data_IF_599458919406
#
_entry.id   IF_599458919406
#
_cell.length_a   1.000
_cell.length_b   1.000
_cell.length_c   1.000
_cell.angle_alpha   90.00
_cell.angle_beta   90.00
_cell.angle_gamma   90.00
#
_symmetry.space_group_name_H-M   'P 1'
#
loop_
_entity.id
_entity.type
_entity.pdbx_description
1 polymer ?
#
# COMPACT_ATOMS: atom_id res chain seq x y z
N UNK A 1 21.74 -12.41 1.25
CA UNK A 1 22.32 -12.05 1.05
C UNK A 1 22.70 -10.68 0.70
N UNK A 2 21.70 -10.28 -0.57
CA UNK A 2 21.35 -8.67 -1.05
C UNK A 2 21.11 -7.39 -0.38
N UNK A 3 20.55 -7.98 0.47
CA UNK A 3 19.99 -6.97 1.73
C UNK A 3 20.65 -6.63 2.97
N UNK A 4 21.60 -7.27 2.82
CA UNK A 4 23.12 -7.06 3.77
C UNK A 4 23.88 -6.00 3.04
N UNK A 5 24.12 -5.85 2.35
CA UNK A 5 25.00 -4.96 1.55
C UNK A 5 25.04 -3.68 2.07
N UNK A 6 23.21 -3.56 1.38
CA UNK A 6 22.50 -1.88 0.71
C UNK A 6 22.55 -1.25 2.22
N UNK A 7 22.89 -1.82 3.30
CA UNK A 7 22.68 -0.47 4.28
C UNK A 7 23.91 0.04 4.86
N UNK A 8 24.42 0.33 4.17
CA UNK A 8 25.63 1.29 4.82
C UNK A 8 25.96 2.27 3.85
N UNK A 9 25.28 3.04 2.89
CA UNK A 9 25.45 4.13 2.06
C UNK A 9 24.45 5.31 2.06
N UNK A 10 23.79 5.03 2.72
CA UNK A 10 22.42 6.27 2.99
C UNK A 10 23.08 7.60 3.26
N UNK A 11 24.38 8.05 3.50
CA UNK A 11 25.36 8.72 4.53
C UNK A 11 26.89 9.55 3.59
N UNK A 12 26.12 9.43 2.45
CA UNK A 12 27.38 9.95 1.55
C UNK A 12 26.55 11.22 0.58
N UNK A 13 27.07 12.61 1.43
CA UNK A 13 26.99 13.81 0.65
C UNK A 13 26.81 13.65 -1.09
N UNK A 14 25.81 14.23 -1.56
CA UNK A 14 26.15 14.35 -3.05
C UNK A 14 27.40 15.35 -3.28
N UNK A 15 28.70 14.66 -3.29
CA UNK A 15 29.48 15.54 -4.22
C UNK A 15 29.85 15.28 -5.57
N UNK A 16 29.74 15.74 -6.44
CA UNK A 16 29.95 15.84 -8.12
C UNK A 16 30.77 15.13 -8.43
N UNK A 17 31.09 14.00 -7.87
CA UNK A 17 32.45 13.22 -8.95
C UNK A 17 31.97 12.60 -10.04
N UNK A 18 33.19 13.19 -11.10
CA UNK A 18 32.38 12.66 -12.77
C UNK A 18 33.27 11.35 -12.85
N UNK A 19 32.17 10.46 -13.85
CA UNK A 19 31.77 9.01 -14.28
C UNK A 19 33.16 8.97 -14.76
N UNK A 20 34.24 8.47 -14.25
CA UNK A 20 35.41 7.84 -14.81
C UNK A 20 34.33 6.61 -15.65
N UNK A 21 34.87 6.76 -16.89
CA UNK A 21 35.00 5.80 -17.93
C UNK A 21 36.06 4.94 -17.65
N UNK A 22 35.86 3.57 -16.73
CA UNK A 22 36.87 2.92 -16.60
C UNK A 22 36.48 1.78 -17.88
N UNK A 23 37.19 1.86 -19.54
CA UNK A 23 37.73 1.05 -20.31
C UNK A 23 38.82 0.57 -19.87
N UNK A 24 38.78 -0.81 -19.19
CA UNK A 24 40.25 -1.29 -18.76
C UNK A 24 39.94 -1.95 -20.23
N UNK A 25 41.41 -1.99 -20.95
CA UNK A 25 41.51 -2.92 -21.85
C UNK A 25 42.49 -4.07 -21.29
N UNK A 26 41.62 -4.95 -20.83
CA UNK A 26 42.44 -6.10 -20.61
C UNK A 26 42.47 -7.24 -21.62
N UNK A 27 43.68 -7.84 -21.50
CA UNK A 27 44.36 -9.15 -22.49
C UNK A 27 43.16 -10.42 -22.08
N UNK A 28 42.49 -10.71 -23.03
CA UNK A 28 41.93 -11.84 -23.01
C UNK A 28 42.35 -13.18 -21.78
N UNK A 29 42.37 -13.33 -20.94
CA UNK A 29 42.05 -14.23 -20.30
C UNK A 29 40.89 -14.73 -20.04
N UNK A 30 40.26 -16.10 -20.35
CA UNK A 30 38.62 -16.14 -20.45
C UNK A 30 38.43 -16.04 -18.63
N UNK A 31 37.41 -15.33 -18.07
CA UNK A 31 37.24 -14.81 -16.91
C UNK A 31 36.82 -16.31 -16.00
N UNK A 32 36.94 -16.41 -15.28
CA UNK A 32 36.91 -17.60 -14.49
C UNK A 32 34.86 -17.49 -14.36
N UNK A 33 33.97 -18.23 -13.83
CA UNK A 33 32.71 -18.29 -13.84
C UNK A 33 32.45 -17.13 -12.64
N UNK A 34 33.12 -17.33 -11.47
CA UNK A 34 33.62 -16.53 -10.27
C UNK A 34 33.30 -14.92 -10.63
N UNK A 35 34.28 -15.44 -11.74
CA UNK A 35 34.51 -13.41 -11.78
C UNK A 35 33.48 -12.86 -13.04
N UNK A 36 32.73 -13.82 -13.64
CA UNK A 36 31.47 -13.38 -14.65
C UNK A 36 30.40 -13.60 -14.03
N UNK A 37 30.46 -14.42 -12.44
CA UNK A 37 29.09 -13.82 -11.73
C UNK A 37 29.10 -12.68 -11.12
N UNK A 38 30.36 -12.23 -10.55
CA UNK A 38 30.32 -10.85 -10.11
C UNK A 38 30.35 -9.61 -10.86
N UNK A 39 31.11 -9.72 -11.99
CA UNK A 39 30.72 -8.98 -12.94
C UNK A 39 29.39 -8.71 -13.29
N UNK A 40 28.47 -9.47 -13.69
CA UNK A 40 26.81 -9.25 -13.69
C UNK A 40 26.67 -9.01 -12.65
N UNK A 41 26.36 -9.32 -11.38
CA UNK A 41 26.27 -9.01 -10.40
C UNK A 41 26.34 -7.30 -9.95
N UNK A 42 27.52 -6.94 -10.21
CA UNK A 42 27.96 -5.27 -10.30
C UNK A 42 27.23 -4.66 -11.59
N UNK A 43 27.00 -4.98 -12.72
CA UNK A 43 26.05 -4.63 -14.00
C UNK A 43 24.65 -4.79 -13.04
N UNK A 44 23.83 -5.74 -12.33
CA UNK A 44 22.88 -5.70 -12.21
C UNK A 44 22.48 -4.55 -10.57
N UNK A 45 23.39 -4.25 -9.79
CA UNK A 45 23.54 -3.08 -9.29
C UNK A 45 23.42 -1.94 -9.74
N UNK A 46 24.91 -1.73 -10.43
CA UNK A 46 24.49 -0.47 -11.79
C UNK A 46 23.65 -0.21 -12.06
N UNK A 47 22.67 -0.80 -12.93
CA UNK A 47 21.32 -0.50 -13.45
C UNK A 47 20.58 -0.09 -12.30
N UNK A 48 20.25 -0.87 -10.77
CA UNK A 48 19.57 -0.71 -9.81
C UNK A 48 19.66 0.34 -9.49
N UNK A 49 20.56 1.30 -8.95
CA UNK A 49 21.43 2.56 -8.84
C UNK A 49 21.11 3.34 -9.36
N UNK A 50 21.02 3.46 -11.60
CA UNK A 50 20.78 4.44 -12.34
C UNK A 50 19.10 4.15 -11.98
N UNK A 51 18.37 2.92 -11.75
CA UNK A 51 16.85 3.03 -12.08
C UNK A 51 16.15 4.29 -11.09
N UNK A 52 17.25 3.76 -9.56
CA UNK A 52 16.56 4.69 -8.54
C UNK A 52 16.87 5.94 -8.44
N UNK A 53 17.93 6.16 -8.90
CA UNK A 53 18.31 8.14 -9.14
C UNK A 53 17.39 8.44 -9.94
N UNK A 54 17.07 7.78 -11.19
CA UNK A 54 15.97 8.40 -12.24
C UNK A 54 14.57 8.34 -11.57
N UNK A 55 14.68 7.59 -10.89
CA UNK A 55 13.00 7.49 -10.14
C UNK A 55 12.59 8.85 -8.79
N UNK A 56 13.97 8.61 -8.32
CA UNK A 56 13.65 9.51 -7.46
C UNK A 56 14.13 11.11 -7.74
N UNK A 57 14.85 11.36 -9.05
CA UNK A 57 14.85 12.47 -9.56
C UNK A 57 13.53 13.17 -10.08
N UNK A 58 12.69 12.09 -11.02
CA UNK A 58 11.28 11.93 -11.31
C UNK A 58 10.44 12.57 -10.29
N UNK A 59 10.47 11.75 -8.68
CA UNK A 59 9.95 12.35 -7.61
C UNK A 59 9.71 13.17 -7.45
N UNK A 60 11.12 14.01 -7.04
CA UNK A 60 11.52 15.55 -6.81
C UNK A 60 11.25 16.47 -7.82
N UNK A 61 11.12 16.23 -8.87
CA UNK A 61 10.68 17.31 -9.95
C UNK A 61 9.08 17.06 -9.88
N UNK A 62 8.26 16.20 -9.82
CA UNK A 62 7.02 15.84 -9.26
C UNK A 62 6.13 17.07 -7.85
N UNK A 63 7.23 16.71 -7.26
CA UNK A 63 7.17 17.58 -5.79
C UNK A 63 7.10 18.62 -6.53
N UNK A 64 8.33 19.53 -6.74
CA UNK A 64 8.78 20.91 -7.05
C UNK A 64 7.86 21.33 -7.79
N UNK A 65 7.47 20.74 -8.51
CA UNK A 65 6.35 21.63 -9.98
C UNK A 65 4.74 21.30 -9.21
N UNK A 66 4.27 20.74 -8.20
CA UNK A 66 3.07 20.98 -7.60
C UNK A 66 3.27 21.98 -7.00
N UNK A 67 4.15 21.70 -5.67
CA UNK A 67 4.34 23.28 -4.65
C UNK A 67 4.42 24.70 -5.66
N UNK A 68 5.48 24.40 -6.81
CA UNK A 68 5.66 26.16 -7.61
C UNK A 68 3.98 26.54 -7.90
N UNK A 69 3.30 25.12 -8.99
CA UNK A 69 1.54 25.48 -8.78
C UNK A 69 0.82 26.23 -8.01
N UNK A 70 0.92 25.52 -6.34
CA UNK A 70 0.39 25.98 -5.74
C UNK A 70 0.89 27.28 -5.11
N UNK A 71 1.88 27.59 -4.86
CA UNK A 71 2.42 29.13 -4.18
C UNK A 71 1.94 30.06 -5.75
N UNK A 72 2.27 29.61 -6.85
CA UNK A 72 1.84 30.49 -7.95
C UNK A 72 0.78 31.13 -8.29
N UNK A 73 -0.58 30.14 -7.72
CA UNK A 73 -2.02 30.31 -7.13
C UNK A 73 -2.45 29.50 -9.05
N UNK A 74 -1.78 28.50 -9.54
CA UNK A 74 -2.00 28.06 -11.12
C UNK A 74 -3.72 27.66 -10.84
N UNK A 75 -4.73 27.60 -11.94
CA UNK A 75 -5.92 27.28 -12.41
C UNK A 75 -5.83 25.97 -11.79
N UNK A 76 -7.26 25.57 -11.57
CA UNK A 76 -7.25 23.90 -11.21
C UNK A 76 -7.27 23.49 -12.29
N UNK A 77 -7.47 23.47 -13.61
CA UNK A 77 -7.51 23.11 -14.93
C UNK A 77 -5.80 23.01 -15.25
N UNK A 78 -5.17 23.48 -14.85
CA UNK A 78 -3.46 23.66 -15.50
C UNK A 78 -2.65 22.91 -13.86
N UNK A 79 -3.34 23.11 -12.81
CA UNK A 79 -2.13 22.74 -11.85
C UNK A 79 -2.27 21.12 -11.62
N UNK A 80 -0.90 21.18 -11.40
CA UNK A 80 0.03 20.08 -11.44
C UNK A 80 0.05 19.23 -9.52
N UNK A 81 -0.89 18.07 -9.90
CA UNK A 81 -1.38 17.73 -7.74
C UNK A 81 -0.25 16.20 -7.73
N UNK A 82 0.54 16.31 -6.96
CA UNK A 82 1.41 15.24 -6.56
C UNK A 82 1.09 14.70 -5.04
N UNK A 83 0.56 13.45 -4.90
CA UNK A 83 0.29 12.89 -3.96
C UNK A 83 1.19 11.46 -3.58
N UNK A 84 2.10 11.14 -2.16
CA UNK A 84 2.11 10.05 -1.71
C UNK A 84 1.21 9.15 -1.09
N UNK A 85 1.07 8.18 -1.24
CA UNK A 85 0.10 6.64 -0.77
C UNK A 85 1.09 5.50 -0.25
N UNK A 86 0.63 6.13 0.94
CA UNK A 86 1.77 4.54 1.58
C UNK A 86 0.78 4.06 2.78
N UNK A 87 1.15 2.73 3.34
CA UNK A 87 0.64 2.19 4.72
C UNK A 87 1.76 2.31 5.79
N UNK A 88 1.33 2.82 6.76
CA UNK A 88 1.70 3.07 8.02
C UNK A 88 2.25 1.78 8.54
N UNK A 89 3.09 1.60 9.75
CA UNK A 89 3.38 0.61 10.62
C UNK A 89 1.71 0.12 11.35
N UNK A 90 1.07 -0.90 11.64
CA UNK A 90 0.16 -1.18 12.12
C UNK A 90 0.11 -0.57 13.52
N UNK A 91 -0.81 -0.20 14.08
CA UNK A 91 -1.11 0.17 15.05
C UNK A 91 -1.97 -0.35 15.92
N UNK A 92 -2.12 -0.84 17.30
CA UNK A 92 -2.74 -2.03 17.77
C UNK A 92 -3.66 -1.25 19.13
N UNK A 93 -5.11 -1.63 19.45
CA UNK A 93 -5.77 -1.61 20.69
C UNK A 93 -5.99 -2.39 21.45
N UNK A 94 -5.87 -2.72 22.81
CA UNK A 94 -5.40 -1.31 23.70
C UNK A 94 -4.03 -1.23 23.69
N UNK A 95 -3.28 0.03 23.79
CA UNK A 95 -2.59 0.33 24.02
C UNK A 95 -1.97 0.91 25.60
N UNK A 96 -0.67 0.53 25.96
CA UNK A 96 -0.51 0.38 27.22
C UNK A 96 1.08 1.67 26.95
N UNK A 97 1.24 2.60 27.45
CA UNK A 97 2.13 3.72 27.52
C UNK A 97 3.21 3.17 28.56
N UNK A 98 3.21 2.82 29.38
CA UNK A 98 4.03 2.00 30.17
C UNK A 98 4.65 0.51 29.94
N UNK A 99 3.92 -0.19 30.81
CA UNK A 99 3.53 -1.48 31.10
C UNK A 99 2.24 -2.37 31.06
N UNK A 100 2.84 -3.15 29.92
CA UNK A 100 1.37 -4.00 29.32
C UNK A 100 1.26 -4.72 30.29
N UNK A 101 -0.16 -5.22 30.35
CA UNK A 101 -0.19 -6.25 31.89
C UNK A 101 -0.15 -7.57 31.03
N UNK A 102 0.93 -8.33 32.13
CA UNK A 102 1.27 -9.77 31.94
C UNK A 102 0.41 -10.62 31.46
N UNK A 103 -0.79 -10.38 31.31
CA UNK A 103 -1.69 -11.46 30.76
C UNK A 103 -2.05 -11.55 29.29
N UNK A 104 -1.83 -9.79 28.44
CA UNK A 104 -1.62 -9.75 27.85
C UNK A 104 -0.96 -10.03 26.62
N UNK A 105 0.34 -10.30 27.12
CA UNK A 105 1.53 -10.39 26.52
C UNK A 105 1.59 -11.82 25.42
N UNK A 106 0.90 -12.23 25.62
CA UNK A 106 0.68 -13.68 24.82
C UNK A 106 -0.43 -13.71 23.67
N UNK A 107 -1.27 -12.40 23.68
CA UNK A 107 -2.24 -12.38 23.11
C UNK A 107 -1.85 -11.20 22.11
N UNK A 108 -2.23 -11.04 20.78
CA UNK A 108 -2.75 -10.17 19.74
C UNK A 108 -3.35 -9.21 19.67
N UNK A 109 -3.15 -8.05 20.15
CA UNK A 109 -4.45 -6.92 20.31
C UNK A 109 -4.96 -6.59 18.70
N UNK A 110 -6.01 -5.91 18.51
CA UNK A 110 -6.62 -5.70 17.68
C UNK A 110 -5.33 -4.62 16.89
N UNK A 111 -5.37 -5.22 15.11
CA UNK A 111 -4.97 -4.63 14.78
C UNK A 111 -5.62 -3.08 13.95
N UNK A 112 -5.19 -2.38 13.76
CA UNK A 112 -5.54 -0.51 13.51
C UNK A 112 -4.59 -0.38 12.30
N UNK A 113 -5.22 -0.35 11.08
CA UNK A 113 -4.35 0.36 10.20
C UNK A 113 -4.82 1.88 9.77
N UNK A 114 -3.57 1.98 9.10
CA UNK A 114 -3.43 3.62 8.90
C UNK A 114 -3.12 3.94 7.51
N UNK A 115 -3.89 4.06 6.50
CA UNK A 115 -3.29 4.95 5.03
C UNK A 115 -3.14 6.52 5.20
N UNK A 116 -1.58 6.94 4.89
CA UNK A 116 -1.54 8.03 4.58
C UNK A 116 -1.75 8.40 2.78
N UNK A 117 -2.19 9.17 2.84
CA UNK A 117 -2.52 9.88 1.60
C UNK A 117 -1.51 11.09 2.09
N UNK A 118 -0.33 11.47 1.33
CA UNK A 118 0.71 13.16 1.38
C UNK A 118 -0.16 13.80 0.41
N UNK A 119 -0.63 14.87 0.59
CA UNK A 119 -0.50 15.68 -0.28
C UNK A 119 0.73 16.96 -0.01
N UNK A 120 1.81 16.83 -1.08
CA UNK A 120 2.34 18.11 -0.82
C UNK A 120 2.86 19.23 -1.50
N UNK A 121 1.58 19.42 -1.15
CA UNK A 121 1.33 21.18 -2.09
C UNK A 121 -0.11 21.68 -1.52
N UNK A 122 -0.13 21.04 -0.06
CA UNK A 122 -1.31 21.66 0.66
C UNK A 122 -1.10 23.04 1.10
N UNK A 123 -2.15 24.16 0.98
CA UNK A 123 -2.38 25.95 1.55
C UNK A 123 -3.16 25.56 3.00
N UNK A 124 -2.30 26.24 4.04
CA UNK A 124 -2.52 26.35 4.95
C UNK A 124 -3.29 27.67 4.91
N UNK A 125 -3.98 28.39 5.81
CA UNK A 125 -4.51 28.87 5.98
C UNK A 125 -3.85 30.20 6.32
N UNK A 126 -2.97 30.36 6.65
CA UNK A 126 -1.61 31.02 6.72
C UNK A 126 -1.15 31.43 5.36
N UNK A 127 -1.17 31.16 4.43
CA UNK A 127 -0.77 30.70 2.77
C UNK A 127 0.70 30.41 2.95
N UNK A 128 1.13 29.59 4.09
CA UNK A 128 2.12 28.28 3.20
C UNK A 128 1.24 27.51 3.18
N UNK A 129 2.81 26.88 1.83
CA UNK A 129 2.15 25.50 1.21
C UNK A 129 3.22 24.52 1.50
N UNK A 130 2.95 23.88 1.86
CA UNK A 130 4.34 22.51 2.68
C UNK A 130 2.91 21.03 3.00
N UNK A 131 3.76 20.37 2.62
CA UNK A 131 3.30 18.64 2.87
C UNK A 131 2.39 18.45 4.17
N UNK A 132 1.12 17.92 3.60
CA UNK A 132 0.09 17.49 4.95
C UNK A 132 -0.55 15.69 4.99
N UNK A 133 -0.84 14.92 5.68
CA UNK A 133 -0.79 13.58 5.34
C UNK A 133 -2.57 13.73 5.86
N UNK A 134 -3.05 13.00 4.85
CA UNK A 134 -4.77 13.11 5.57
C UNK A 134 -4.57 10.94 5.65
N UNK A 135 -4.07 10.90 6.66
CA UNK A 135 -4.20 9.29 7.29
C UNK A 135 -5.60 8.76 7.90
N UNK A 136 -5.86 8.28 6.69
CA UNK A 136 -7.03 6.98 6.77
C UNK A 136 -7.14 6.04 7.97
N UNK A 137 -7.34 5.62 9.07
CA UNK A 137 -7.41 5.35 9.99
C UNK A 137 -8.67 4.04 10.73
N UNK A 138 -8.20 3.08 10.92
CA UNK A 138 -9.20 1.98 10.13
C UNK A 138 -8.86 0.97 11.29
N UNK A 139 -10.15 -0.12 12.05
CA UNK A 139 -9.22 -1.64 12.65
C UNK A 139 -9.70 -2.70 11.34
N UNK A 140 -8.88 -3.77 12.20
CA UNK A 140 -8.94 -5.08 10.58
C UNK A 140 -10.29 -5.74 10.61
N UNK A 141 -11.30 -5.13 11.33
CA UNK A 141 -12.72 -5.61 11.54
C UNK A 141 -13.71 -4.73 10.29
N UNK A 142 -13.19 -3.48 9.87
CA UNK A 142 -13.65 -2.21 9.04
C UNK A 142 -12.93 -2.75 7.77
N UNK A 143 -11.79 -3.02 7.73
CA UNK A 143 -11.46 -3.12 6.23
C UNK A 143 -10.20 -3.75 6.35
N UNK A 144 -9.26 -4.42 5.16
CA UNK A 144 -8.14 -5.26 4.82
C UNK A 144 -7.09 -3.81 3.90
N UNK A 145 -5.99 -4.59 3.76
CA UNK A 145 -4.93 -3.74 3.03
C UNK A 145 -5.15 -4.01 1.83
N UNK A 146 -5.74 -4.12 1.00
CA UNK A 146 -6.18 -4.66 -0.45
C UNK A 146 -6.14 -3.66 -1.48
N UNK A 147 -6.25 -3.88 -2.56
CA UNK A 147 -6.34 -2.99 -3.85
C UNK A 147 -8.06 -2.17 -3.67
N UNK A 148 -8.69 -2.87 -3.43
CA UNK A 148 -10.14 -2.36 -3.06
C UNK A 148 -10.11 -1.05 -2.19
N UNK A 149 -9.42 -1.29 -1.38
CA UNK A 149 -9.20 -0.38 0.05
C UNK A 149 -8.33 0.58 -0.48
N UNK A 150 -7.17 0.41 -1.28
CA UNK A 150 -6.29 1.54 -1.71
C UNK A 150 -7.07 2.43 -2.57
N UNK A 151 -7.97 1.74 -3.41
CA UNK A 151 -8.76 2.87 -4.20
C UNK A 151 -9.69 3.70 -3.45
N UNK A 152 -10.80 3.01 -2.81
CA UNK A 152 -11.36 4.00 -2.20
C UNK A 152 -10.59 4.69 -1.16
N UNK A 153 -10.12 4.59 -0.47
CA UNK A 153 -9.69 5.75 0.34
C UNK A 153 -8.74 6.74 -0.51
N UNK A 154 -8.03 6.26 -1.28
CA UNK A 154 -7.50 7.28 -2.47
C UNK A 154 -8.53 8.22 -3.36
N UNK A 155 -10.08 7.36 -3.12
CA UNK A 155 -10.81 8.68 -3.70
C UNK A 155 -11.44 9.14 -3.01
N UNK A 156 -11.97 8.65 -1.91
CA UNK A 156 -12.40 9.26 -0.63
C UNK A 156 -11.19 11.01 -0.11
N UNK A 157 -10.19 10.31 -0.35
CA UNK A 157 -9.49 11.64 -0.06
C UNK A 157 -9.22 12.65 -1.29
N UNK A 158 -9.68 12.60 -2.52
CA UNK A 158 -9.78 13.11 -3.77
C UNK A 158 -10.72 13.94 -3.69
N UNK A 159 -12.32 13.01 -3.36
CA UNK A 159 -13.57 13.96 -2.75
C UNK A 159 -13.41 15.00 -2.08
N UNK A 160 -12.12 14.82 -0.67
CA UNK A 160 -12.36 15.26 0.66
C UNK A 160 -11.55 16.75 -0.20
N UNK A 161 -10.46 16.85 -0.90
CA UNK A 161 -10.36 17.58 -1.34
C UNK A 161 -10.58 18.70 -2.27
N UNK A 162 -11.89 18.03 -3.05
CA UNK A 162 -12.86 19.00 -4.27
C UNK A 162 -11.95 18.57 -4.98
N UNK A 163 -11.35 17.60 -5.67
CA UNK A 163 -10.64 17.34 -6.83
C UNK A 163 -11.28 16.37 -8.12
N UNK A 164 -12.35 15.53 -7.44
CA UNK A 164 -13.33 15.20 -8.19
C UNK A 164 -14.39 16.49 -8.89
N UNK A 165 -13.78 17.32 -9.59
CA UNK A 165 -15.00 17.76 -10.30
C UNK A 165 -15.44 17.33 -11.58
N UNK A 166 -17.12 17.46 -11.62
CA UNK A 166 -18.00 17.09 -13.40
C UNK A 166 -17.84 18.22 -14.29
N UNK A 167 -17.90 19.90 -13.83
CA UNK A 167 -17.39 20.84 -14.69
C UNK A 167 -16.31 21.29 -15.32
N UNK A 168 -15.25 20.50 -14.68
CA UNK A 168 -13.95 20.76 -15.35
C UNK A 168 -12.79 19.37 -14.71
N UNK A 169 -12.17 19.24 -16.22
CA UNK A 169 -10.89 18.27 -15.78
C UNK A 169 -9.13 19.06 -14.94
N UNK A 170 -9.50 18.66 -13.74
CA UNK A 170 -7.90 19.08 -12.94
C UNK A 170 -7.09 18.94 -14.06
N UNK A 171 -5.58 19.30 -14.02
CA UNK A 171 -4.76 19.36 -14.90
C UNK A 171 -3.64 17.73 -14.98
N UNK A 172 -2.91 17.69 -13.66
CA UNK A 172 -2.01 16.71 -14.10
C UNK A 172 -2.10 16.04 -12.55
N UNK A 173 -2.35 14.53 -11.86
CA UNK A 173 -2.36 14.23 -11.16
C UNK A 173 -1.30 13.07 -10.90
N UNK A 174 -0.36 13.22 -10.58
CA UNK A 174 0.56 12.41 -10.30
C UNK A 174 0.18 11.85 -8.58
N UNK A 175 0.08 10.65 -8.36
CA UNK A 175 0.41 9.27 -7.37
C UNK A 175 1.21 8.35 -7.12
N UNK A 176 2.24 8.67 -5.70
CA UNK A 176 3.70 7.59 -5.87
C UNK A 176 2.90 7.45 -4.88
N UNK A 177 3.61 5.72 -5.34
CA UNK A 177 3.41 4.20 -4.09
C UNK A 177 4.75 3.83 -4.02
N UNK A 178 4.81 2.83 -2.91
CA UNK A 178 5.52 1.89 -2.63
C UNK A 178 5.39 0.99 -3.79
N UNK A 179 6.15 -0.03 -3.76
CA UNK A 179 6.21 -1.29 -4.89
C UNK A 179 5.55 -2.40 -4.52
N UNK A 180 4.73 -2.25 -3.35
CA UNK A 180 4.29 -3.52 -3.19
C UNK A 180 2.92 -4.24 -3.93
N UNK A 181 2.79 -5.42 -4.49
CA UNK A 181 2.29 -5.73 -5.92
C UNK A 181 0.58 -5.90 -4.78
N UNK A 182 0.75 -6.51 -3.27
CA UNK A 182 -0.70 -7.12 -2.70
C UNK A 182 -1.49 -5.85 -2.83
N UNK A 183 -0.88 -4.99 -2.72
CA UNK A 183 -1.60 -3.20 -2.07
C UNK A 183 -1.67 -2.72 -3.51
N UNK A 184 -0.54 -1.96 -3.34
CA UNK A 184 -0.49 -0.77 -4.75
C UNK A 184 -0.20 -1.23 -5.97
N UNK A 185 0.52 -1.96 -6.61
CA UNK A 185 0.91 -2.18 -7.85
C UNK A 185 0.24 -3.44 -8.74
N UNK A 186 -0.88 -3.52 -8.64
CA UNK A 186 -1.88 -4.50 -9.02
C UNK A 186 -2.94 -3.54 -9.88
N UNK A 187 -3.27 -4.53 -10.76
CA UNK A 187 -4.30 -4.30 -11.87
C UNK A 187 -5.51 -3.38 -11.62
N UNK A 188 -6.22 -3.51 -10.37
CA UNK A 188 -7.64 -2.66 -10.14
C UNK A 188 -7.21 -1.23 -9.82
N UNK A 189 -6.07 -1.05 -8.83
CA UNK A 189 -5.47 0.26 -8.70
C UNK A 189 -4.86 0.82 -10.12
N UNK A 190 -4.32 0.02 -11.41
CA UNK A 190 -3.69 1.05 -12.15
C UNK A 190 -4.94 1.56 -13.63
N UNK A 191 -5.88 0.57 -13.03
CA UNK A 191 -7.50 0.60 -13.70
C UNK A 191 -7.61 1.69 -13.25
N UNK A 192 -7.71 1.96 -11.76
CA UNK A 192 -8.40 3.80 -11.39
C UNK A 192 -7.67 4.74 -12.31
N UNK A 193 -6.35 4.94 -12.54
CA UNK A 193 -5.48 5.87 -13.29
C UNK A 193 -6.17 5.85 -14.65
N UNK A 194 -6.81 4.94 -15.38
CA UNK A 194 -7.84 5.23 -16.44
C UNK A 194 -8.80 5.82 -16.21
N UNK A 195 -9.24 4.70 -14.93
CA UNK A 195 -10.89 4.98 -14.85
C UNK A 195 -10.75 7.44 -14.60
N UNK A 196 -10.11 7.57 -13.77
CA UNK A 196 -9.66 8.75 -13.49
C UNK A 196 -10.08 9.59 -14.89
N UNK A 197 -9.00 9.41 -15.73
CA UNK A 197 -8.93 10.18 -16.98
C UNK A 197 -10.35 9.92 -17.92
N UNK A 198 -10.20 8.85 -18.04
CA UNK A 198 -12.00 8.37 -18.76
C UNK A 198 -13.32 9.37 -18.13
N UNK A 199 -13.18 9.29 -16.27
CA UNK A 199 -14.25 9.80 -15.94
C UNK A 199 -14.22 11.67 -16.09
N UNK A 200 -13.03 11.92 -16.75
CA UNK A 200 -12.91 13.46 -16.63
C UNK A 200 -12.44 14.40 -15.69
N UNK A 201 -11.84 13.60 -14.62
CA UNK A 201 -11.60 14.08 -13.46
C UNK A 201 -9.92 15.10 -13.61
N UNK A 202 -9.11 14.31 -14.53
CA UNK A 202 -8.02 15.19 -14.76
C UNK A 202 -7.15 15.08 -16.51
N UNK A 203 -7.13 15.68 -16.48
CA UNK A 203 -6.38 15.71 -18.08
C UNK A 203 -5.45 14.41 -18.13
N UNK A 204 -4.54 14.64 -17.34
CA UNK A 204 -3.25 13.89 -17.59
C UNK A 204 -3.21 13.03 -15.62
N UNK A 205 -3.02 11.78 -15.94
CA UNK A 205 -3.35 11.02 -14.49
C UNK A 205 -1.79 10.21 -14.77
N UNK A 206 -0.89 9.86 -13.81
CA UNK A 206 0.46 9.51 -13.56
C UNK A 206 0.56 8.59 -11.97
N UNK A 207 0.73 7.36 -12.41
CA UNK A 207 0.84 6.22 -11.62
C UNK A 207 2.32 6.24 -11.48
N UNK A 208 3.09 6.49 -10.43
CA UNK A 208 4.34 6.46 -10.05
C UNK A 208 4.77 5.34 -9.35
N UNK A 209 5.49 4.00 -9.30
CA UNK A 209 6.01 2.98 -8.16
C UNK A 209 7.79 3.09 -7.79
N UNK A 210 7.66 3.74 -6.60
CA UNK A 210 9.64 3.36 -6.35
C UNK A 210 9.97 2.52 -6.24
N UNK A 211 11.50 2.30 -6.55
CA UNK A 211 11.85 1.36 -6.59
C UNK A 211 12.21 0.28 -5.21
N UNK A 212 12.21 -0.76 -5.56
CA UNK A 212 12.37 -1.64 -4.35
C UNK A 212 13.71 -1.07 -3.13
N UNK A 213 13.49 -0.85 -1.55
CA UNK A 213 14.51 -0.95 -1.17
C UNK A 213 15.06 0.87 -1.00
N UNK A 214 14.18 1.73 -1.78
CA UNK A 214 14.55 2.84 -2.13
C UNK A 214 13.13 3.88 -1.67
N UNK A 215 11.93 3.55 -1.06
CA UNK A 215 10.82 4.09 -0.96
C UNK A 215 10.64 5.12 0.24
N UNK A 216 11.63 5.22 0.96
CA UNK A 216 11.34 6.45 1.98
C UNK A 216 11.12 7.71 1.42
N UNK A 217 9.86 8.09 1.84
CA UNK A 217 9.20 9.61 1.27
C UNK A 217 8.69 9.80 2.39
N UNK A 218 8.22 11.33 2.03
CA UNK A 218 7.12 12.13 2.97
C UNK A 218 6.17 11.22 4.07
N UNK A 219 5.42 10.72 3.73
CA UNK A 219 4.39 9.52 4.47
C UNK A 219 5.71 9.41 5.70
N UNK A 220 6.69 8.29 5.83
CA UNK A 220 7.69 8.00 6.48
C UNK A 220 7.66 8.68 7.35
N UNK A 221 7.81 10.10 7.48
CA UNK A 221 8.31 11.09 7.85
C UNK A 221 6.86 10.89 9.32
N UNK A 222 5.91 11.70 8.50
CA UNK A 222 4.24 12.02 8.98
C UNK A 222 3.91 10.76 10.28
N UNK A 223 3.99 9.12 9.82
CA UNK A 223 3.82 8.15 10.40
C UNK A 223 5.00 8.01 11.48
N UNK A 224 6.40 8.58 11.77
CA UNK A 224 6.54 9.21 12.96
C UNK A 224 6.26 9.66 13.83
N UNK A 225 5.47 10.85 13.18
CA UNK A 225 4.86 11.59 13.75
C UNK A 225 3.00 11.33 14.73
N UNK A 226 2.71 10.61 13.88
CA UNK A 226 1.57 10.10 14.55
C UNK A 226 1.80 8.66 15.76
N UNK A 227 3.10 7.73 15.78
CA UNK A 227 3.87 7.40 16.59
C UNK A 227 4.30 7.63 18.00
N UNK A 228 5.11 9.40 17.45
CA UNK A 228 5.39 9.57 18.89
C UNK A 228 3.89 10.16 19.63
N UNK A 229 2.83 10.60 19.13
CA UNK A 229 1.56 10.83 19.25
C UNK A 229 1.19 9.63 20.93
N UNK A 230 0.90 8.57 19.41
CA UNK A 230 0.67 7.48 19.94
C UNK A 230 1.19 6.46 21.16
N UNK A 231 1.98 7.06 20.83
CA UNK A 231 3.07 6.13 22.40
C UNK A 231 3.07 6.99 24.09
N UNK A 232 2.20 8.50 23.52
CA UNK A 232 2.32 9.08 24.63
C UNK A 232 1.21 8.76 26.14
N UNK A 233 0.50 7.79 26.04
CA UNK A 233 -0.35 7.87 26.45
C UNK A 233 -0.90 6.19 26.55
N UNK A 234 -2.12 5.85 27.67
CA UNK A 234 -2.84 4.42 27.40
C UNK A 234 -4.01 5.04 26.44
N UNK A 235 -4.31 3.87 25.40
CA UNK A 235 -5.44 4.09 24.40
C UNK A 235 -6.74 3.15 24.65
N UNK A 236 -7.73 2.84 24.47
CA UNK A 236 -8.36 1.84 24.46
C UNK A 236 -9.55 1.73 23.46
N UNK A 237 -9.79 2.79 22.35
CA UNK A 237 -10.86 2.89 22.35
C UNK A 237 -10.43 3.51 20.20
N UNK A 238 -11.08 3.31 19.50
CA UNK A 238 -10.70 3.75 18.37
C UNK A 238 -11.01 5.72 18.44
N UNK A 239 -12.35 6.13 19.32
CA UNK A 239 -12.15 7.43 19.07
C UNK A 239 -11.38 8.33 19.87
N UNK A 240 -10.93 7.18 21.26
CA UNK A 240 -9.57 8.11 21.58
C UNK A 240 -8.46 8.43 20.78
N UNK A 241 -7.90 7.27 20.10
CA UNK A 241 -7.03 7.09 19.02
C UNK A 241 -6.98 8.50 17.78
N UNK A 242 -8.23 8.29 17.54
CA UNK A 242 -8.25 9.17 16.34
C UNK A 242 -8.00 10.91 16.96
N UNK A 243 -8.72 10.91 18.17
CA UNK A 243 -8.47 12.14 18.74
C UNK A 243 -6.93 12.35 19.36
N UNK A 244 -6.56 11.50 19.41
CA UNK A 244 -4.98 11.66 20.16
C UNK A 244 -4.08 11.96 18.57
N UNK A 245 -3.88 11.35 17.48
CA UNK A 245 -3.54 11.13 16.51
C UNK A 245 -3.86 12.77 15.71
N UNK A 246 -5.13 13.46 15.98
CA UNK A 246 -4.86 14.46 15.29
C UNK A 246 -4.70 15.80 16.03
N UNK A 247 -3.48 15.49 16.89
CA UNK A 247 -2.78 16.08 17.78
C UNK A 247 -1.36 17.39 17.04
N UNK A 248 -1.36 16.19 15.84
CA UNK A 248 -0.16 17.22 14.97
C UNK A 248 -1.11 18.10 14.05
N UNK A 249 -0.18 18.95 13.55
CA UNK A 249 -0.87 20.24 12.49
C UNK A 249 -0.63 19.60 11.49
N UNK A 250 0.31 18.88 10.83
CA UNK A 250 0.75 17.95 9.37
C UNK A 250 -0.27 17.09 9.44
N UNK A 251 -1.07 16.78 9.85
CA UNK A 251 -1.83 15.34 9.57
C UNK A 251 -3.43 15.39 10.25
N UNK A 252 -3.87 15.55 9.05
CA UNK A 252 -5.70 15.32 9.11
C UNK A 252 -5.74 13.73 9.52
N UNK A 253 -6.51 13.09 10.72
CA UNK A 253 -7.01 11.57 10.49
C UNK A 253 -8.05 11.67 10.67
N UNK A 254 -8.78 10.93 9.57
CA UNK A 254 -9.55 10.53 8.41
C UNK A 254 -10.62 9.11 9.05
N UNK A 255 -11.21 9.54 10.08
CA UNK A 255 -11.87 7.78 10.40
C UNK A 255 -12.36 7.53 9.07
N UNK A 256 -12.41 6.02 9.39
CA UNK A 256 -12.75 5.23 8.24
C UNK A 256 -13.85 4.00 8.52
N UNK A 257 -15.16 4.09 7.84
CA UNK A 257 -16.07 3.12 8.66
C UNK A 257 -16.20 2.11 7.47
N UNK A 258 -17.14 1.05 7.17
CA UNK A 258 -16.97 0.47 6.30
C UNK A 258 -17.69 0.57 5.11
N UNK A 259 -18.83 1.50 5.21
CA UNK A 259 -19.20 1.89 3.93
C UNK A 259 -18.22 2.98 3.00
N UNK A 260 -17.46 3.33 3.80
CA UNK A 260 -16.41 4.14 2.69
C UNK A 260 -15.57 3.09 1.62
N UNK A 261 -15.64 1.70 1.75
CA UNK A 261 -15.07 0.99 1.21
C UNK A 261 -16.13 0.37 0.14
N UNK A 262 -15.58 0.47 -1.25
CA UNK A 262 -16.27 0.36 -2.80
C UNK A 262 -15.45 -0.63 -3.18
N UNK A 263 -15.95 -1.69 -3.84
CA UNK A 263 -15.92 -2.89 -4.84
C UNK A 263 -15.23 -2.20 -6.17
N UNK A 264 -13.85 -1.46 -6.42
CA UNK A 264 -13.17 -1.08 -7.45
C UNK A 264 -12.98 -2.08 -8.39
N UNK A 265 -12.64 -3.30 -7.75
CA UNK A 265 -11.90 -3.93 -8.53
C UNK A 265 -12.97 -4.61 -9.34
N UNK A 266 -14.46 -5.41 -9.15
CA UNK A 266 -15.12 -5.53 -10.09
C UNK A 266 -15.77 -4.75 -10.82
N UNK A 267 -16.46 -3.25 -10.53
CA UNK A 267 -16.24 -2.03 -11.65
C UNK A 267 -15.38 -2.21 -12.85
N UNK A 268 -13.84 -2.00 -12.04
CA UNK A 268 -13.18 -1.72 -13.60
C UNK A 268 -12.78 -3.42 -14.14
N UNK A 269 -12.82 -4.22 -13.30
CA UNK A 269 -12.83 -5.46 -14.14
C UNK A 269 -13.89 -5.62 -15.43
N UNK A 270 -15.05 -4.62 -14.92
CA UNK A 270 -16.26 -4.84 -16.37
C UNK A 270 -15.81 -3.93 -17.19
N UNK A 271 -14.76 -2.81 -16.87
CA UNK A 271 -14.65 -1.46 -18.23
C UNK A 271 -13.09 -1.70 -18.89
N UNK A 272 -12.25 -2.34 -17.99
CA UNK A 272 -11.16 -2.35 -18.41
C UNK A 272 -10.51 -3.67 -18.78
N UNK A 273 -9.70 -4.35 -19.48
CA UNK A 273 -8.73 -5.11 -19.47
C UNK A 273 -7.35 -5.36 -18.69
N UNK A 274 -6.96 -6.64 -18.20
CA UNK A 274 -5.72 -6.27 -17.44
C UNK A 274 -4.46 -6.37 -18.19
N UNK A 275 -3.93 -5.83 -17.43
CA UNK A 275 -2.11 -5.40 -18.10
C UNK A 275 -1.35 -6.65 -17.53
N UNK A 276 -2.17 -7.75 -18.35
CA UNK A 276 -0.83 -8.95 -18.11
C UNK A 276 0.51 -9.24 -18.72
N UNK A 277 1.00 -9.86 -17.33
CA UNK A 277 2.53 -9.51 -17.46
C UNK A 277 3.20 -8.09 -17.20
N UNK A 278 2.98 -7.25 -17.85
CA UNK A 278 3.89 -5.79 -17.40
C UNK A 278 3.42 -5.07 -16.51
N UNK A 279 2.60 -5.97 -15.33
CA UNK A 279 2.86 -4.90 -13.78
C UNK A 279 3.71 -4.80 -13.07
N UNK A 280 4.20 -5.91 -13.42
CA UNK A 280 5.55 -6.32 -12.11
C UNK A 280 7.11 -5.24 -13.09
N UNK A 281 7.17 -4.94 -14.06
CA UNK A 281 8.21 -4.84 -14.69
C UNK A 281 8.42 -3.37 -14.79
N UNK A 282 7.13 -3.00 -15.16
CA UNK A 282 6.97 -1.41 -15.23
C UNK A 282 6.98 -0.57 -13.86
N UNK A 283 7.24 0.89 -14.03
CA UNK A 283 7.17 1.58 -12.51
C UNK A 283 6.29 2.95 -12.70
N UNK A 284 6.31 3.53 -14.42
CA UNK A 284 5.78 3.97 -14.42
C UNK A 284 4.24 3.99 -15.01
N UNK A 285 3.58 4.47 -14.92
CA UNK A 285 1.92 4.40 -16.05
C UNK A 285 1.41 5.71 -16.06
N UNK A 286 1.14 6.22 -17.35
CA UNK A 286 0.83 7.49 -17.58
C UNK A 286 -0.84 7.19 -18.50
N UNK A 287 -1.46 7.76 -17.79
CA UNK A 287 -2.95 8.10 -18.73
C UNK A 287 -2.79 9.57 -19.11
N UNK A 288 -2.38 9.75 -20.64
CA UNK A 288 -2.40 11.44 -21.24
C UNK A 288 -3.11 11.14 -22.61
N UNK A 289 -3.29 12.58 -22.83
CA UNK A 289 -3.93 12.49 -24.89
C UNK A 289 -4.97 13.24 -24.19
N UNK A 290 -5.52 13.96 -25.81
CA UNK A 290 -6.41 14.52 -25.75
C UNK A 290 -7.91 14.44 -25.20
N UNK A 291 -7.96 13.00 -26.49
CA UNK A 291 -9.31 12.12 -26.20
C UNK A 291 -9.09 11.76 -24.55
N UNK A 292 -10.04 12.09 -23.48
CA UNK A 292 -10.10 11.67 -22.43
C UNK A 292 -11.03 10.01 -22.53
N UNK A 293 -11.41 9.24 -23.47
CA UNK A 293 -11.66 8.39 -23.90
C UNK A 293 -10.98 7.20 -24.49
N UNK A 294 -9.76 7.67 -24.87
CA UNK A 294 -8.32 7.29 -25.06
C UNK A 294 -7.84 6.59 -23.93
N UNK A 295 -8.68 4.89 -23.58
CA UNK A 295 -8.43 4.41 -22.68
C UNK A 295 -7.14 3.54 -22.61
N UNK A 296 -5.98 4.21 -23.29
CA UNK A 296 -4.55 4.19 -23.25
C UNK A 296 -3.68 4.24 -22.05
N UNK A 297 -3.22 3.15 -21.91
CA UNK A 297 -1.99 3.59 -20.63
C UNK A 297 -0.78 3.59 -21.06
N UNK A 298 -0.18 4.23 -20.71
CA UNK A 298 1.67 4.54 -21.31
C UNK A 298 2.09 3.51 -19.84
N UNK A 299 2.88 2.63 -20.64
CA UNK A 299 3.83 1.92 -19.32
C UNK A 299 5.51 2.17 -19.28
N UNK A 300 6.47 2.52 -18.05
CA UNK A 300 7.21 2.63 -18.66
C UNK A 300 8.25 2.38 -17.38
N UNK A 301 9.04 0.92 -17.63
CA UNK A 301 10.58 0.49 -16.61
C UNK A 301 10.77 1.28 -15.59
N UNK A 302 11.41 3.01 -16.26
CA UNK A 302 11.95 3.85 -15.35
C UNK A 302 12.08 5.10 -16.51
N UNK A 303 12.43 6.02 -15.56
CA UNK A 303 12.07 7.85 -16.07
C UNK A 303 14.03 7.80 -17.30
N UNK A 304 14.28 6.54 -17.17
CA UNK A 304 15.48 6.57 -18.17
C UNK A 304 15.56 6.55 -19.63
N UNK A 305 15.93 7.52 -20.45
CA UNK A 305 16.18 7.48 -22.11
C UNK A 305 16.11 5.52 -22.26
N UNK A 306 16.49 5.32 -22.29
CA UNK A 306 16.85 3.93 -22.62
C UNK A 306 15.70 3.33 -22.47
N UNK A 307 14.30 3.27 -21.62
CA UNK A 307 13.44 2.67 -20.95
C UNK A 307 11.74 3.28 -22.03
N UNK A 308 11.85 2.83 -23.50
CA UNK A 308 10.63 3.50 -24.07
C UNK A 308 9.58 3.52 -23.19
N UNK A 309 8.48 3.99 -23.67
CA UNK A 309 6.85 3.77 -23.13
C UNK A 309 6.35 2.90 -24.24
N UNK A 310 5.87 1.96 -23.51
CA UNK A 310 5.49 0.81 -24.36
C UNK A 310 3.62 1.05 -23.90
N UNK A 311 2.48 1.50 -25.08
CA UNK A 311 0.84 2.05 -24.76
C UNK A 311 0.07 0.46 -24.87
N UNK A 312 -0.23 0.29 -23.85
CA UNK A 312 -1.25 -0.64 -23.96
C UNK A 312 -2.67 -0.33 -24.10
N UNK A 313 -3.82 -0.57 -24.45
CA UNK A 313 -4.84 -0.19 -24.73
C UNK A 313 -5.96 -1.20 -23.63
N UNK A 314 -6.09 -0.01 -22.80
CA UNK A 314 -6.44 -0.71 -21.26
C UNK A 314 -8.42 -1.53 -21.85
N UNK A 315 -9.44 -0.40 -22.68
CA UNK A 315 -10.58 -0.60 -23.00
C UNK A 315 -11.32 -1.84 -23.65
N UNK A 316 -11.99 -2.40 -23.05
CA UNK A 316 -12.90 -3.96 -23.52
C UNK A 316 -13.66 -3.37 -24.60
N UNK A 317 -13.36 -3.34 -25.50
CA UNK A 317 -13.49 -3.20 -27.46
C UNK A 317 -14.69 -3.62 -27.48
N UNK A 318 -15.44 -5.06 -27.07
CA UNK A 318 -16.46 -5.58 -27.29
C UNK A 318 -17.94 -4.95 -26.37
N UNK A 319 -17.74 -4.23 -25.24
CA UNK A 319 -18.46 -4.63 -24.15
C UNK A 319 -19.56 -3.14 -24.00
N UNK A 320 -18.47 -1.95 -24.09
CA UNK A 320 -19.45 -0.53 -24.12
C UNK A 320 -18.56 0.47 -24.66
N UNK A 321 -19.01 1.28 -25.38
CA UNK A 321 -18.82 2.23 -25.93
C UNK A 321 -19.27 3.48 -25.04
N UNK A 322 -18.62 4.04 -24.37
CA UNK A 322 -18.79 5.92 -24.09
C UNK A 322 -18.39 6.87 -24.56
N UNK A 323 -19.48 7.58 -24.73
CA UNK A 323 -19.54 8.76 -26.11
C UNK A 323 -18.55 9.65 -24.68
N UNK A 324 -18.57 9.99 -24.03
CA UNK A 324 -18.53 11.24 -22.83
C UNK A 324 -17.71 10.89 -21.53
N UNK A 325 -17.28 11.88 -21.03
CA UNK A 325 -17.04 11.63 -19.26
C UNK A 325 -17.80 11.48 -18.33
N UNK A 326 -19.26 12.16 -18.66
CA UNK A 326 -20.12 11.62 -17.88
C UNK A 326 -21.00 10.55 -17.86
N UNK A 327 -20.86 10.20 -19.35
CA UNK A 327 -21.41 8.62 -19.35
C UNK A 327 -20.50 7.52 -18.75
N UNK A 328 -19.23 7.74 -18.20
CA UNK A 328 -18.23 6.92 -17.47
C UNK A 328 -18.71 7.18 -15.35
N UNK A 329 -18.87 8.08 -15.83
CA UNK A 329 -19.05 8.55 -14.60
C UNK A 329 -20.23 7.78 -13.81
N UNK A 330 -21.76 8.10 -14.76
CA UNK A 330 -22.89 7.62 -14.47
C UNK A 330 -23.37 5.80 -14.20
N UNK A 331 -22.20 5.12 -15.14
CA UNK A 331 -22.27 3.90 -15.35
C UNK A 331 -21.37 3.43 -13.74
N UNK A 332 -20.49 4.48 -13.73
CA UNK A 332 -19.43 3.86 -12.28
C UNK A 332 -20.81 3.82 -11.33
N UNK A 333 -21.41 5.30 -11.11
CA UNK A 333 -22.45 5.26 -9.91
C UNK A 333 -22.95 3.84 -10.18
N UNK A 334 -24.11 3.63 -11.33
CA UNK A 334 -25.14 2.22 -10.82
C UNK A 334 -24.42 1.01 -10.76
N UNK A 335 -23.30 0.94 -11.01
CA UNK A 335 -22.01 -0.46 -10.50
C UNK A 335 -21.24 -0.21 -9.21
N UNK A 336 -20.84 0.49 -8.80
CA UNK A 336 -19.58 0.81 -8.14
C UNK A 336 -21.01 0.41 -6.47
N UNK A 337 -20.54 -0.53 -6.10
CA UNK A 337 -21.25 -1.09 -4.84
C UNK A 337 -20.03 -0.88 -3.84
N UNK A 338 -20.87 -1.08 -2.32
CA UNK A 338 -19.97 -1.32 -1.18
C UNK A 338 -19.53 -2.79 -0.63
N UNK A 339 -18.30 -2.74 -0.58
CA UNK A 339 -17.62 -3.54 -0.37
C UNK A 339 -18.29 -4.45 1.25
N UNK A 340 -18.19 -5.64 0.84
CA UNK A 340 -18.83 -5.91 2.04
C UNK A 340 -17.88 -6.45 2.95
N UNK A 341 -18.26 -5.29 4.26
CA UNK A 341 -17.57 -5.80 5.58
C UNK A 341 -17.46 -7.49 6.14
N UNK A 342 -16.67 -8.10 6.60
CA UNK A 342 -16.79 -9.15 7.01
C UNK A 342 -16.77 -9.24 8.36
N UNK A 343 -16.56 -7.78 9.20
CA UNK A 343 -16.45 -7.86 10.16
C UNK A 343 -15.26 -8.54 11.11
N UNK A 344 -15.20 -8.19 12.26
CA UNK A 344 -14.01 -8.71 13.55
C UNK A 344 -14.06 -10.23 12.84
N UNK A 345 -13.12 -10.52 12.78
CA UNK A 345 -12.84 -12.47 12.81
C UNK A 345 -13.16 -12.72 14.54
N UNK A 346 -13.91 -13.88 14.06
CA UNK A 346 -14.43 -14.55 15.65
C UNK A 346 -13.50 -14.66 16.79
N UNK A 347 -12.53 -15.19 16.43
CA UNK A 347 -10.97 -15.55 17.21
C UNK A 347 -10.78 -13.96 18.01
N UNK A 348 -10.46 -13.10 17.14
CA UNK A 348 -10.38 -11.54 17.69
C UNK A 348 -11.04 -11.25 18.76
N UNK A 349 -12.30 -11.28 18.53
CA UNK A 349 -13.66 -10.63 18.97
C UNK A 349 -13.54 -11.70 20.29
N UNK A 350 -12.98 -13.09 20.39
CA UNK A 350 -13.30 -13.73 21.49
C UNK A 350 -12.36 -13.18 22.74
N UNK A 351 -11.14 -12.85 21.82
CA UNK A 351 -9.62 -12.39 22.39
C UNK A 351 -10.17 -10.92 23.16
N UNK A 352 -10.80 -10.34 22.53
CA UNK A 352 -10.92 -8.34 23.03
C UNK A 352 -11.57 -8.51 24.68
N UNK A 353 -12.50 -9.97 24.04
CA UNK A 353 -13.61 -9.78 25.20
C UNK A 353 -13.22 -10.80 26.43
N UNK A 354 -12.79 -12.11 26.36
CA UNK A 354 -11.70 -12.69 27.47
C UNK A 354 -10.68 -12.27 27.96
N UNK A 355 -9.70 -11.18 27.07
CA UNK A 355 -8.40 -11.34 27.78
C UNK A 355 -7.85 -9.86 27.83
N UNK A 356 -8.55 -9.13 26.70
CA UNK A 356 -8.19 -7.30 27.02
C UNK A 356 -9.07 -6.56 27.23
N UNK A 357 -10.42 -7.17 27.49
CA UNK A 357 -11.68 -5.98 28.56
C UNK A 357 -11.23 -6.45 29.79
N UNK A 358 -10.81 -7.61 30.65
CA UNK A 358 -10.82 -7.16 32.15
C UNK A 358 -9.64 -6.70 32.75
N UNK A 359 -8.29 -6.19 31.67
CA UNK A 359 -7.20 -5.39 32.08
C UNK A 359 -7.41 -3.97 31.57
N UNK A 360 -8.73 -3.70 30.76
CA UNK A 360 -9.05 -1.96 30.25
C UNK A 360 -10.02 -1.62 31.62
N UNK A 361 -9.99 -0.25 31.07
CA UNK A 361 -10.77 0.33 32.73
C UNK A 361 -12.13 0.37 32.39
N UNK A 362 -13.28 -0.15 33.76
CA UNK A 362 -14.20 -0.42 33.50
C UNK A 362 -15.18 0.81 32.46
N UNK A 363 -15.29 1.67 32.68
CA UNK A 363 -15.07 3.03 31.93
C UNK A 363 -15.60 2.80 30.13
N UNK A 364 -14.64 1.81 29.95
CA UNK A 364 -14.73 1.55 28.12
C UNK A 364 -15.17 0.18 28.20
N UNK A 365 -15.58 -0.11 29.14
CA UNK A 365 -15.86 -1.88 28.82
C UNK A 365 -17.56 -2.15 28.02
N UNK A 366 -18.18 -0.78 27.30
CA UNK A 366 -19.30 -1.32 27.21
C UNK A 366 -18.64 -0.31 25.57
N UNK A 367 -17.95 0.02 25.25
CA UNK A 367 -17.14 0.63 23.95
C UNK A 367 -17.38 -1.16 22.66
N UNK A 368 -17.59 -0.87 21.80
CA UNK A 368 -18.17 -2.09 20.35
C UNK A 368 -16.94 -2.87 20.75
N UNK A 369 -15.70 -2.56 20.67
CA UNK A 369 -14.30 -2.90 20.49
C UNK A 369 -14.51 -4.51 21.82
N UNK A 370 -14.95 -4.59 22.90
CA UNK A 370 -15.12 -5.39 23.92
C UNK A 370 -16.33 -5.65 24.11
N UNK A 371 -17.21 -5.47 23.22
CA UNK A 371 -18.31 -6.05 23.34
C UNK A 371 -18.36 -7.57 22.97
N UNK A 372 -19.54 -8.22 23.96
CA UNK A 372 -19.83 -9.94 24.37
C UNK A 372 -19.32 -10.48 22.49
N UNK A 373 -18.94 -11.62 22.31
CA UNK A 373 -18.92 -11.99 21.17
C UNK A 373 -20.27 -13.07 21.18
N UNK A 374 -21.01 -12.38 19.79
CA UNK A 374 -22.43 -13.67 19.67
C UNK A 374 -22.17 -14.77 19.89
N UNK A 375 -23.47 -15.59 20.00
CA UNK A 375 -23.24 -17.11 19.91
C UNK A 375 -22.80 -17.59 18.69
N UNK A 376 -22.98 -17.33 17.59
CA UNK A 376 -22.17 -17.44 16.40
C UNK A 376 -20.59 -17.45 16.48
N UNK A 377 -20.40 -16.05 16.67
CA UNK A 377 -19.20 -16.09 17.34
C UNK A 377 -18.12 -17.34 17.65
N UNK A 378 -19.10 -17.76 19.36
CA UNK A 378 -18.51 -18.59 19.62
C UNK A 378 -18.55 -19.77 19.33
N UNK A 379 -19.86 -20.13 18.44
CA UNK A 379 -19.42 -21.54 17.92
C UNK A 379 -18.53 -21.70 16.61
N UNK A 380 -18.27 -20.64 16.03
CA UNK A 380 -17.43 -20.81 15.25
C UNK A 380 -15.63 -20.70 15.57
N UNK A 381 -15.44 -20.33 16.47
CA UNK A 381 -14.33 -20.60 17.80
C UNK A 381 -14.19 -22.30 18.19
N UNK A 382 -15.12 -22.47 18.44
CA UNK A 382 -14.63 -23.59 19.40
C UNK A 382 -15.07 -25.05 17.70
N UNK A 383 -15.35 -24.58 17.00
CA UNK A 383 -15.40 -25.90 15.48
C UNK A 383 -13.93 -25.75 15.42
N UNK A 384 -13.30 -24.34 15.15
CA UNK A 384 -11.97 -24.57 14.45
C UNK A 384 -10.80 -24.59 15.32
N UNK A 385 -11.52 -24.73 16.93
CA UNK A 385 -10.25 -25.38 17.82
C UNK A 385 -10.75 -26.66 17.71
N UNK A 386 -11.80 -27.38 17.52
CA UNK A 386 -11.45 -28.83 17.36
C UNK A 386 -11.02 -29.71 16.19
N UNK A 387 -10.91 -28.64 14.75
CA UNK A 387 -10.53 -28.87 14.02
C UNK A 387 -8.70 -28.81 14.26
N UNK A 388 -8.74 -27.80 14.53
CA UNK A 388 -6.98 -27.92 15.09
C UNK A 388 -6.44 -28.60 16.43
N UNK A 389 -6.98 -28.94 16.75
CA UNK A 389 -6.65 -30.05 17.57
C UNK A 389 -6.80 -31.48 17.10
N UNK A 390 -7.59 -31.94 16.17
CA UNK A 390 -7.52 -33.32 15.59
C UNK A 390 -6.75 -32.94 14.32
N UNK A 391 -6.44 -32.08 13.73
CA UNK A 391 -5.05 -31.65 12.78
C UNK A 391 -3.49 -32.01 13.12
N UNK A 392 -3.39 -31.38 14.85
CA UNK A 392 -2.34 -31.66 15.82
C UNK A 392 -2.44 -33.15 16.33
N UNK A 393 -3.18 -33.49 16.48
CA UNK A 393 -3.56 -34.93 16.79
C UNK A 393 -2.78 -36.17 15.54
N UNK A 394 -3.69 -35.47 14.57
CA UNK A 394 -3.44 -36.54 13.28
C UNK A 394 -1.91 -36.27 12.52
N UNK A 395 -1.30 -34.89 12.89
CA UNK A 395 0.10 -35.00 12.05
C UNK A 395 0.87 -35.55 13.50
N UNK A 396 0.62 -35.60 14.56
CA UNK A 396 1.88 -36.39 15.59
C UNK A 396 1.46 -37.56 15.19
N UNK A 397 0.71 -38.57 14.78
CA UNK A 397 0.57 -39.47 14.86
C UNK A 397 1.44 -40.02 13.42
N UNK A 398 1.14 -39.63 12.67
CA UNK A 398 2.05 -39.35 11.44
C UNK A 398 3.35 -39.46 11.89
N UNK A 399 3.74 -38.35 12.53
CA UNK A 399 5.13 -38.48 12.93
C UNK A 399 5.46 -39.71 13.50
N UNK A 400 4.86 -40.21 14.57
CA UNK A 400 4.86 -41.51 15.19
C UNK A 400 4.72 -42.59 14.55
N UNK A 401 3.87 -42.78 13.26
CA UNK A 401 3.84 -44.09 12.41
C UNK A 401 5.55 -44.11 11.54
N UNK A 402 5.68 -42.98 11.15
CA UNK A 402 7.19 -42.77 10.21
C UNK A 402 7.88 -42.82 11.34
N UNK A 403 8.33 -42.68 12.24
CA UNK A 403 9.24 -42.87 13.38
C UNK A 403 9.71 -44.31 13.62
N UNK A 404 8.45 -44.82 13.77
CA UNK A 404 8.25 -46.62 13.96
C UNK A 404 8.54 -47.20 12.88
N UNK A 405 8.13 -46.71 11.34
CA UNK A 405 8.69 -47.40 10.55
C UNK A 405 9.69 -47.07 9.94
N UNK A 406 10.86 -46.26 10.36
CA UNK A 406 11.90 -45.85 10.26
C UNK A 406 12.83 -46.95 11.36
N UNK A 407 12.81 -47.46 12.42
CA UNK A 407 12.75 -48.10 13.58
C UNK A 407 12.62 -49.51 13.00
N UNK A 408 11.37 -50.09 12.32
CA UNK A 408 11.49 -51.34 11.91
C UNK A 408 12.56 -51.73 10.64
N UNK A 409 12.61 -50.67 9.65
CA UNK A 409 13.49 -51.02 9.00
C UNK A 409 15.04 -50.68 9.12
N UNK A 410 15.56 -50.28 10.32
CA UNK A 410 16.41 -50.30 10.99
C UNK A 410 16.77 -51.89 11.16
N UNK A 411 15.63 -52.34 12.35
CA UNK A 411 15.98 -53.41 12.95
C UNK A 411 15.78 -54.85 11.99
N UNK A 412 15.10 -54.73 10.90
CA UNK A 412 15.40 -55.66 9.88
C UNK A 412 16.69 -56.13 9.33
N UNK A 413 17.73 -54.75 8.97
CA UNK A 413 18.94 -54.65 8.48
C UNK A 413 20.00 -55.05 9.37
N UNK A 414 19.23 -54.75 10.39
CA UNK A 414 20.72 -55.52 11.82
C UNK A 414 20.38 -57.26 11.85
N UNK A 415 18.94 -57.85 11.34
CA UNK A 415 18.98 -59.02 11.33
C UNK A 415 19.31 -59.90 10.27
N UNK A 416 20.00 -59.42 9.28
CA UNK A 416 20.24 -59.90 8.15
C UNK A 416 21.87 -60.04 7.81
N UNK A 417 22.50 -60.44 8.75
CA UNK A 417 23.95 -60.93 8.37
C UNK A 417 24.37 -61.71 8.91
#
# INVERSE_FOLDING_TARGET
MINGILVGVDNLAIEDTPVVDVRMEVAEAAATPEEEERDLLLLQIGEHIRMYRSQRALYIEKVEVAVMDAKAGVTFSDRRYTFVVDYGQNMELPVYNQEQPGVTYYYSPLSVYNLGVVNHAHEYPNGEVKEHMYAHVYHEGVGKKGANNVASLIMKTLRRLNLLREDSAGGELNIIFDNCSGKNKNNTVLKLAVWLKAAGYFKIVNFIFLVVGHTKNAADRLFNSLKTEYRKQNIFTMEALVEKLNASESVTVVPTEPDDFFDYDSLLNDMYRDLSGQVKVNHIFSCSGDDPLAMALAMRRSNLPEHPALTHIASKVRSRKFNCPAEVRAHSVAKLTVLKCMGLNPYKAVEMWKNYRPVVPPEFHDNRLYAEPTAEQWSKVKVEKSDRSEFRAALKAKKYAAKEAVERHSFDMDVGV
#
